data_IF_716388536511
#
_entry.id   IF_716388536511
#
_cell.length_a   1.000
_cell.length_b   1.000
_cell.length_c   1.000
_cell.angle_alpha   90.00
_cell.angle_beta   90.00
_cell.angle_gamma   90.00
#
_symmetry.space_group_name_H-M   'P 1'
#
loop_
_entity.id
_entity.type
_entity.pdbx_description
1 polymer ?
#
# COMPACT_ATOMS: atom_id res chain seq x y z
N UNK A 1 2.62 18.52 20.35
CA UNK A 1 2.90 18.47 19.35
C UNK A 1 2.12 17.93 18.48
N UNK A 2 1.37 18.32 17.09
CA UNK A 2 0.80 17.27 16.45
C UNK A 2 1.07 17.57 15.22
N UNK A 3 2.25 16.34 15.16
CA UNK A 3 2.83 16.52 13.46
C UNK A 3 1.63 15.85 12.56
N UNK A 4 1.94 17.09 11.61
CA UNK A 4 0.79 17.14 10.47
C UNK A 4 1.35 15.97 9.49
N UNK A 5 1.02 14.35 9.48
CA UNK A 5 1.15 13.47 8.91
C UNK A 5 0.37 13.70 8.04
N UNK A 6 1.46 14.11 6.38
CA UNK A 6 0.54 14.34 5.51
C UNK A 6 -0.04 13.32 4.93
N UNK A 7 -0.90 13.09 4.23
CA UNK A 7 -1.36 12.04 3.69
C UNK A 7 -0.13 10.56 3.07
N UNK A 8 0.41 11.26 2.01
CA UNK A 8 1.69 10.70 1.04
C UNK A 8 2.96 10.31 2.26
N UNK A 9 2.78 11.24 3.67
CA UNK A 9 4.00 10.43 4.88
C UNK A 9 3.30 9.08 4.59
N UNK A 10 1.83 8.57 5.52
CA UNK A 10 0.76 7.91 5.80
C UNK A 10 1.52 6.54 4.95
N UNK A 11 0.91 7.11 3.44
CA UNK A 11 0.69 5.75 2.60
C UNK A 11 2.92 5.36 2.18
N UNK A 12 3.62 5.64 2.32
CA UNK A 12 4.96 6.07 2.60
C UNK A 12 5.38 5.17 3.68
N UNK A 13 5.06 5.04 4.76
CA UNK A 13 4.99 4.57 5.98
C UNK A 13 4.20 3.38 5.89
N UNK A 14 3.22 3.06 5.47
CA UNK A 14 2.13 1.82 5.26
C UNK A 14 2.86 0.91 4.13
N UNK A 15 3.92 1.08 3.32
CA UNK A 15 4.26 0.61 2.03
C UNK A 15 5.84 0.17 3.17
N UNK A 16 6.21 0.95 3.83
CA UNK A 16 7.31 0.20 4.96
C UNK A 16 7.05 -1.02 5.25
N UNK A 17 5.64 -0.71 5.72
CA UNK A 17 4.96 -1.95 6.81
C UNK A 17 4.99 -3.24 6.37
N UNK A 18 4.68 -2.86 5.01
CA UNK A 18 4.61 -4.21 3.59
C UNK A 18 6.03 -4.57 3.94
N UNK A 19 6.87 -4.13 3.69
CA UNK A 19 8.41 -4.86 3.39
C UNK A 19 8.40 -5.45 4.68
N UNK A 20 7.71 -4.74 6.32
CA UNK A 20 8.52 -5.79 7.35
C UNK A 20 8.12 -6.43 7.51
N UNK A 21 6.61 -6.47 7.06
CA UNK A 21 5.66 -8.07 7.05
C UNK A 21 6.30 -9.28 6.47
N UNK A 22 6.65 -8.37 4.91
CA UNK A 22 7.36 -9.33 3.98
C UNK A 22 8.50 -10.16 4.08
N UNK A 23 9.46 -9.73 5.12
CA UNK A 23 10.81 -9.58 5.31
C UNK A 23 10.21 -10.86 6.64
N UNK A 24 9.30 -10.33 7.60
CA UNK A 24 8.78 -11.18 8.49
C UNK A 24 8.51 -12.92 7.87
N UNK A 25 7.67 -13.18 7.09
CA UNK A 25 7.19 -14.11 6.57
C UNK A 25 8.32 -14.81 6.07
N UNK A 26 9.43 -14.02 5.63
CA UNK A 26 10.67 -15.24 5.14
C UNK A 26 11.14 -16.05 6.42
N UNK A 27 11.56 -15.01 7.30
CA UNK A 27 12.43 -15.23 8.36
C UNK A 27 11.12 -16.60 9.54
N UNK A 28 9.60 -16.36 9.07
CA UNK A 28 9.02 -17.35 9.76
C UNK A 28 8.96 -18.37 8.73
N UNK A 29 8.84 -18.57 7.70
CA UNK A 29 9.34 -19.56 7.17
C UNK A 29 10.30 -20.40 7.05
N UNK A 30 11.07 -20.32 7.61
CA UNK A 30 12.57 -20.49 7.65
C UNK A 30 12.37 -21.20 9.20
N UNK A 31 11.76 -21.35 9.71
CA UNK A 31 11.86 -21.75 11.27
C UNK A 31 10.51 -23.05 11.28
N UNK A 32 11.30 -24.38 11.57
CA UNK A 32 10.07 -25.50 10.96
C UNK A 32 9.82 -25.78 12.35
N UNK A 33 9.49 -25.02 13.47
CA UNK A 33 8.95 -25.03 14.80
C UNK A 33 7.53 -24.24 14.95
N UNK A 34 7.71 -23.57 14.13
CA UNK A 34 6.54 -22.25 14.35
C UNK A 34 4.86 -23.25 13.65
N UNK A 35 4.22 -22.31 14.38
CA UNK A 35 2.78 -22.26 14.51
C UNK A 35 1.83 -21.92 12.96
N UNK A 36 1.22 -22.99 12.76
CA UNK A 36 0.75 -22.52 11.61
C UNK A 36 -0.60 -21.53 11.29
N UNK A 37 -1.20 -21.41 13.04
CA UNK A 37 -1.91 -20.20 13.21
C UNK A 37 -1.42 -18.78 13.02
N UNK A 38 -0.03 -18.81 13.70
CA UNK A 38 1.16 -17.61 13.24
C UNK A 38 1.18 -17.27 11.64
N UNK A 39 1.71 -18.20 11.12
CA UNK A 39 1.58 -18.20 9.38
C UNK A 39 0.63 -17.70 8.88
N UNK A 40 -0.47 -18.23 9.51
CA UNK A 40 -1.66 -17.75 8.47
C UNK A 40 -1.87 -16.35 8.69
N UNK A 41 -2.07 -16.02 10.62
CA UNK A 41 -2.21 -14.71 10.64
C UNK A 41 -1.21 -13.22 9.93
N UNK A 42 0.21 -13.84 10.00
CA UNK A 42 0.65 -12.63 8.96
C UNK A 42 0.39 -13.26 7.46
N UNK A 43 0.16 -14.10 6.49
CA UNK A 43 -0.20 -14.24 5.49
C UNK A 43 -1.67 -13.20 5.11
N UNK A 44 -2.40 -13.65 6.16
CA UNK A 44 -3.60 -12.62 6.01
C UNK A 44 -3.51 -11.23 6.44
N UNK A 45 -2.39 -11.01 6.99
CA UNK A 45 -2.31 -9.31 7.03
C UNK A 45 -1.37 -8.98 6.00
N UNK A 46 -0.36 -9.50 5.93
CA UNK A 46 0.25 -9.35 4.40
C UNK A 46 -0.61 -8.87 3.48
N UNK A 47 -1.83 -9.71 3.38
CA UNK A 47 -2.53 -9.66 2.08
C UNK A 47 -3.52 -8.48 2.36
N UNK A 48 -3.58 -8.30 3.16
CA UNK A 48 -5.05 -6.79 3.48
C UNK A 48 -4.12 -5.62 3.67
N UNK A 49 -2.96 -5.55 4.35
CA UNK A 49 -1.92 -4.62 3.97
C UNK A 49 -1.90 -3.96 2.48
N UNK A 50 -1.62 -4.74 2.12
CA UNK A 50 -1.15 -4.80 0.03
C UNK A 50 -2.39 -3.95 -0.22
N UNK A 51 -3.58 -4.89 -0.14
CA UNK A 51 -4.76 -4.30 -0.36
C UNK A 51 -4.86 -2.93 -0.13
N UNK A 52 -4.80 -2.55 1.13
CA UNK A 52 -5.04 -1.50 1.45
C UNK A 52 -4.03 0.20 1.04
N UNK A 53 -2.79 -0.47 0.81
CA UNK A 53 -1.91 0.48 0.45
C UNK A 53 -2.20 0.69 -1.19
N UNK A 54 -2.62 -0.92 -1.90
CA UNK A 54 -2.78 -0.31 -3.45
C UNK A 54 -4.49 0.62 -3.54
N UNK A 55 -5.23 0.24 -2.62
CA UNK A 55 -6.70 1.39 -2.80
C UNK A 55 -6.27 2.71 -2.10
N UNK A 56 -5.69 3.07 -1.51
CA UNK A 56 -4.96 3.82 -1.18
C UNK A 56 -4.10 5.00 -2.11
N UNK A 57 -3.42 4.61 -3.10
CA UNK A 57 -2.28 4.87 -4.33
C UNK A 57 -3.74 5.08 -5.31
N UNK A 58 -4.55 4.42 -5.43
CA UNK A 58 -6.07 4.46 -6.29
C UNK A 58 -6.56 5.69 -6.28
N UNK A 59 -6.69 5.92 -4.86
CA UNK A 59 -7.60 6.92 -4.07
C UNK A 59 -6.53 8.27 -4.27
N UNK A 60 -5.22 8.30 -4.00
CA UNK A 60 -4.14 9.78 -4.14
C UNK A 60 -4.01 10.20 -5.23
N UNK A 61 -4.20 9.01 -6.31
CA UNK A 61 -4.08 9.59 -7.64
C UNK A 61 -4.92 10.49 -7.90
N UNK A 62 -4.60 12.01 -8.75
CA UNK A 62 -5.28 12.93 -9.15
C UNK A 62 -6.04 12.38 -10.15
N UNK A 63 -7.48 12.51 -10.92
CA UNK A 63 -8.47 11.80 -11.51
C UNK A 63 -7.16 12.89 -12.84
N UNK A 64 -6.75 12.76 -13.41
CA UNK A 64 -6.15 12.79 -15.13
C UNK A 64 -8.07 13.33 -15.59
N UNK A 65 -8.04 14.47 -15.60
CA UNK A 65 -9.05 15.30 -16.12
C UNK A 65 -8.24 15.05 -17.66
N UNK A 66 -9.03 14.81 -18.74
CA UNK A 66 -8.93 14.88 -19.85
C UNK A 66 -9.20 15.97 -20.63
N UNK A 67 -7.58 16.54 -20.63
CA UNK A 67 -7.92 18.25 -21.04
C UNK A 67 -7.34 18.18 -22.33
N UNK A 68 -8.24 17.99 -23.66
CA UNK A 68 -8.01 17.57 -24.81
C UNK A 68 -9.40 17.20 -26.00
N UNK A 69 -10.56 17.78 -25.39
CA UNK A 69 -11.49 18.12 -26.82
C UNK A 69 -11.49 19.10 -26.59
N UNK A 70 -11.71 19.83 -28.51
CA UNK A 70 -12.08 21.15 -28.70
C UNK A 70 -11.20 22.55 -28.60
N UNK A 71 -9.88 22.30 -29.48
CA UNK A 71 -9.68 23.89 -29.91
C UNK A 71 -9.27 23.11 -31.37
N UNK A 72 -10.04 23.63 -32.31
CA UNK A 72 -9.80 24.24 -33.55
C UNK A 72 -11.12 24.10 -34.23
N UNK A 73 -11.38 25.52 -33.91
CA UNK A 73 -12.69 25.95 -35.03
C UNK A 73 -12.25 28.19 -35.09
N UNK A 74 -12.44 28.16 -36.24
CA UNK A 74 -11.41 29.90 -36.91
C UNK A 74 -10.26 30.10 -36.52
N UNK A 75 -9.58 30.12 -37.92
CA UNK A 75 -10.06 31.20 -39.05
C UNK A 75 -10.01 31.00 -40.07
#
# INVERSE_FOLDING_TARGET
>A
MCYHFQSSDMLEWLKTQVRVIEAWREDVASRPDLDMEMITRLEHHYQWLTAEVLNLENRAQPRRSVAGFGALHAV
#
